data_IF_592559656964
#
_entry.id   IF_592559656964
#
_cell.length_a   1.000
_cell.length_b   1.000
_cell.length_c   1.000
_cell.angle_alpha   90.00
_cell.angle_beta   90.00
_cell.angle_gamma   90.00
#
_symmetry.space_group_name_H-M   'P 1'
#
loop_
_entity.id
_entity.type
_entity.pdbx_description
1 polymer ?
#
# COMPACT_ATOMS: atom_id res chain seq x y z
N UNK A 1 12.36 -12.54 -15.53
CA UNK A 1 12.60 -11.19 -15.02
C UNK A 1 11.27 -10.48 -13.90
N UNK A 2 11.46 -10.27 -13.11
CA UNK A 2 10.00 -9.86 -11.60
C UNK A 2 9.50 -8.90 -12.45
N UNK A 3 8.39 -9.10 -12.55
CA UNK A 3 7.36 -8.29 -13.04
C UNK A 3 6.54 -7.35 -11.54
N UNK A 4 6.87 -5.94 -11.89
CA UNK A 4 5.65 -5.30 -10.84
C UNK A 4 4.36 -5.42 -10.48
N UNK A 5 3.43 -6.31 -9.42
CA UNK A 5 2.38 -6.64 -9.25
C UNK A 5 1.10 -4.92 -9.47
N UNK A 6 1.84 -3.74 -9.65
CA UNK A 6 0.83 -2.54 -10.14
C UNK A 6 0.96 -2.71 -11.57
N UNK A 7 1.70 -2.71 -12.07
CA UNK A 7 1.44 -2.31 -13.40
C UNK A 7 1.82 -3.02 -14.79
N UNK A 8 2.46 -4.52 -14.13
CA UNK A 8 2.37 -5.85 -15.20
C UNK A 8 3.62 -5.19 -15.83
N UNK A 9 4.60 -5.00 -15.68
CA UNK A 9 5.54 -4.54 -16.50
C UNK A 9 6.55 -5.07 -15.94
N UNK A 10 7.46 -5.75 -16.54
CA UNK A 10 9.05 -5.99 -16.51
C UNK A 10 10.12 -4.88 -15.30
N UNK A 11 10.32 -5.25 -14.03
CA UNK A 11 10.85 -4.39 -13.50
C UNK A 11 12.38 -4.72 -13.71
N UNK A 12 13.22 -3.52 -13.76
CA UNK A 12 14.96 -3.63 -14.52
C UNK A 12 15.58 -3.21 -13.09
N UNK A 13 16.88 -3.76 -12.85
CA UNK A 13 17.70 -3.68 -12.16
C UNK A 13 17.66 -2.06 -11.53
N UNK A 14 17.86 -0.85 -12.18
CA UNK A 14 17.86 0.12 -12.09
C UNK A 14 16.50 0.36 -10.89
N UNK A 15 15.43 0.43 -11.55
CA UNK A 15 14.05 0.86 -10.82
C UNK A 15 13.50 -0.37 -9.61
N UNK A 16 14.80 -1.60 -9.41
CA UNK A 16 13.89 -2.37 -8.86
C UNK A 16 13.80 -2.07 -7.08
N UNK A 17 12.64 -2.10 -6.60
CA UNK A 17 12.58 -1.91 -5.45
C UNK A 17 11.79 -3.36 -4.88
N UNK A 18 12.47 -4.17 -4.11
CA UNK A 18 12.18 -5.27 -3.49
C UNK A 18 11.09 -4.94 -1.96
N UNK A 19 10.22 -5.79 -1.72
CA UNK A 19 9.20 -5.08 -0.52
C UNK A 19 8.16 -6.10 -0.29
N UNK A 20 8.32 -6.96 0.40
CA UNK A 20 7.22 -7.81 0.65
C UNK A 20 7.36 -9.00 0.19
N UNK A 21 8.56 -9.47 -0.45
CA UNK A 21 9.29 -10.34 -1.12
C UNK A 21 8.50 -10.32 -2.59
N UNK A 22 8.30 -9.05 -2.79
CA UNK A 22 7.81 -8.88 -4.41
C UNK A 22 8.77 -7.63 -5.11
N UNK A 23 8.89 -7.80 -6.27
CA UNK A 23 9.93 -6.48 -6.78
C UNK A 23 8.72 -5.04 -7.56
N UNK A 24 9.05 -4.08 -7.61
CA UNK A 24 8.02 -2.88 -7.55
C UNK A 24 9.04 -1.72 -8.88
N UNK A 25 8.20 -1.31 -9.28
CA UNK A 25 9.21 0.04 -9.61
C UNK A 25 8.79 0.75 -8.21
N UNK A 26 10.17 1.69 -8.28
CA UNK A 26 9.92 2.49 -7.79
C UNK A 26 8.76 3.23 -7.53
N UNK A 27 8.39 4.26 -8.99
CA UNK A 27 6.63 5.03 -9.12
C UNK A 27 5.69 3.71 -8.74
N UNK A 28 6.05 3.21 -8.88
CA UNK A 28 4.54 2.08 -8.72
C UNK A 28 4.36 1.92 -6.92
N UNK A 29 5.38 1.49 -6.20
CA UNK A 29 5.65 1.41 -5.06
C UNK A 29 4.85 3.18 -4.55
N UNK A 30 3.54 3.29 -4.89
CA UNK A 30 3.07 4.46 -4.46
C UNK A 30 1.37 3.85 -3.78
N UNK A 31 0.51 4.61 -2.73
CA UNK A 31 -0.32 3.69 -1.99
C UNK A 31 -1.44 4.73 -3.50
N UNK A 32 -2.10 3.26 -3.57
CA UNK A 32 -3.97 3.96 -4.46
C UNK A 32 -4.42 4.90 -3.92
N UNK A 33 -4.84 4.90 -2.94
CA UNK A 33 -5.64 5.77 -2.51
C UNK A 33 -5.18 6.99 -2.14
N UNK A 34 -4.20 7.38 -0.98
CA UNK A 34 -3.39 8.55 -0.91
C UNK A 34 -2.70 9.37 -2.17
N UNK A 35 -1.98 8.53 -2.76
CA UNK A 35 -0.87 8.87 -3.54
C UNK A 35 0.46 8.74 -3.57
N UNK A 36 0.47 8.55 -1.83
CA UNK A 36 1.75 8.63 -1.51
C UNK A 36 2.85 7.75 -1.77
N UNK A 37 3.68 8.16 -2.08
CA UNK A 37 5.16 7.54 -2.61
C UNK A 37 5.46 6.61 -0.91
N UNK A 38 5.42 5.30 -1.50
CA UNK A 38 5.79 4.61 -0.01
C UNK A 38 7.29 3.99 0.11
N UNK A 39 8.06 3.65 1.17
CA UNK A 39 9.23 3.35 1.32
C UNK A 39 8.98 1.96 1.59
N UNK A 40 9.92 0.81 0.78
CA UNK A 40 10.49 -0.44 0.75
C UNK A 40 9.91 -0.72 2.62
N UNK A 41 9.32 -2.00 3.06
CA UNK A 41 9.15 -2.35 3.90
C UNK A 41 8.10 -1.70 4.67
N UNK A 42 8.00 -0.69 4.51
CA UNK A 42 6.93 0.43 5.49
C UNK A 42 5.71 0.71 4.66
N UNK A 43 4.73 -0.40 4.12
CA UNK A 43 3.64 -0.35 3.84
C UNK A 43 2.88 -1.87 3.29
N UNK A 44 1.88 -2.01 3.11
CA UNK A 44 0.48 -3.24 3.03
C UNK A 44 0.66 -3.34 1.43
N UNK A 45 0.49 -4.35 1.12
CA UNK A 45 -0.51 -4.81 -0.41
C UNK A 45 -1.97 -5.28 -0.17
N UNK A 46 -2.56 -5.09 -1.18
CA UNK A 46 -3.81 -5.84 -1.37
C UNK A 46 -3.95 -5.62 -2.94
N UNK A 47 -4.12 -6.96 -3.56
CA UNK A 47 -4.56 -7.47 -5.04
C UNK A 47 -3.55 -7.02 -5.62
N UNK A 48 -2.22 -7.01 -5.05
CA UNK A 48 -1.21 -6.56 -6.28
C UNK A 48 -0.80 -4.95 -6.16
N UNK A 49 -1.76 -4.23 -5.20
CA UNK A 49 -1.65 -2.84 -4.87
C UNK A 49 -1.04 -2.44 -3.81
N UNK A 50 -0.25 -1.25 -3.80
CA UNK A 50 -0.05 -1.43 -2.75
C UNK A 50 -0.87 0.20 -2.01
N UNK A 51 -0.67 0.18 -0.72
CA UNK A 51 -1.05 0.90 0.13
C UNK A 51 -0.39 1.23 1.51
N UNK A 52 -0.76 2.82 2.04
CA UNK A 52 -0.23 2.92 3.23
C UNK A 52 -0.85 1.93 4.69
N UNK A 53 -0.14 1.12 5.46
CA UNK A 53 -0.14 0.83 6.23
C UNK A 53 -1.08 1.13 7.10
N UNK A 54 -0.97 2.29 7.37
CA UNK A 54 -2.42 3.25 8.56
C UNK A 54 -2.21 4.35 7.87
N UNK A 55 -3.38 5.36 7.44
CA UNK A 55 -4.71 4.66 7.36
C UNK A 55 -5.21 3.77 6.61
N UNK A 56 -4.51 3.89 5.35
CA UNK A 56 -5.24 3.55 4.08
C UNK A 56 -5.56 2.14 4.18
N UNK A 57 -4.45 1.07 4.71
CA UNK A 57 -4.79 -0.54 4.61
C UNK A 57 -5.97 -0.88 5.46
N UNK A 58 -5.48 -0.09 6.96
CA UNK A 58 -6.28 -0.63 7.72
C UNK A 58 -7.72 -0.06 7.93
N UNK A 59 -8.04 1.22 7.17
CA UNK A 59 -9.84 1.79 6.89
C UNK A 59 -10.48 0.82 5.81
N UNK A 60 -9.46 0.30 4.67
CA UNK A 60 -10.21 -0.21 3.60
C UNK A 60 -10.58 -1.96 4.00
N UNK A 61 -8.82 -1.97 4.39
CA UNK A 61 -9.19 -3.86 4.72
C UNK A 61 -8.99 -4.42 5.98
N UNK A 62 -8.87 -3.65 7.32
CA UNK A 62 -8.86 -4.45 8.45
C UNK A 62 -10.31 -4.55 8.90
N UNK A 63 -9.73 -5.51 10.24
CA UNK A 63 -11.19 -6.06 10.45
C UNK A 63 -12.87 -5.31 11.08
N UNK A 64 -13.43 -5.51 10.18
CA UNK A 64 -14.87 -4.71 10.15
C UNK A 64 -15.27 -5.62 11.06
N UNK A 65 -15.21 -4.97 12.86
CA UNK A 65 -16.04 -5.69 14.22
C UNK A 65 -15.15 -6.44 15.00
N UNK A 66 -14.87 -5.63 15.89
CA UNK A 66 -15.75 -6.01 17.12
C UNK A 66 -15.49 -4.87 18.08
N UNK A 67 -16.10 -3.67 17.93
CA UNK A 67 -16.60 -2.25 18.78
C UNK A 67 -15.22 -1.34 19.17
N UNK A 68 -14.75 -0.29 18.16
CA UNK A 68 -14.66 0.64 18.67
C UNK A 68 -14.38 1.69 17.79
N UNK A 69 -15.47 2.85 17.70
CA UNK A 69 -15.56 4.44 17.53
C UNK A 69 -15.35 4.40 15.52
N UNK A 70 -16.38 4.27 15.19
CA UNK A 70 -17.06 5.18 14.41
C UNK A 70 -18.10 6.63 14.97
N UNK A 71 -16.95 7.37 15.08
CA UNK A 71 -17.69 8.62 15.16
C UNK A 71 -18.02 9.74 16.25
N UNK A 72 -16.48 10.38 17.03
CA UNK A 72 -16.79 11.82 17.95
C UNK A 72 -15.77 12.48 17.40
N UNK A 73 -15.89 13.37 16.30
CA UNK A 73 -15.55 14.72 16.32
C UNK A 73 -17.25 15.63 16.52
N UNK A 74 -17.03 15.49 17.86
CA UNK A 74 -17.91 16.84 18.89
C UNK A 74 -17.56 18.05 17.97
N UNK A 75 -18.90 18.47 17.24
CA UNK A 75 -18.43 19.88 17.34
C UNK A 75 -18.61 20.71 18.26
N UNK A 76 -17.57 21.37 18.90
CA UNK A 76 -17.93 22.33 19.93
C UNK A 76 -18.15 23.62 19.36
#
# INVERSE_FOLDING_TARGET
MPKCPNCNKEVYFAERVTSLGKDWHRPCLKCERCKKTLAAGSHSEHEGKPYCTIPCYQTLFGPKGYGAAASSHIYN
#
